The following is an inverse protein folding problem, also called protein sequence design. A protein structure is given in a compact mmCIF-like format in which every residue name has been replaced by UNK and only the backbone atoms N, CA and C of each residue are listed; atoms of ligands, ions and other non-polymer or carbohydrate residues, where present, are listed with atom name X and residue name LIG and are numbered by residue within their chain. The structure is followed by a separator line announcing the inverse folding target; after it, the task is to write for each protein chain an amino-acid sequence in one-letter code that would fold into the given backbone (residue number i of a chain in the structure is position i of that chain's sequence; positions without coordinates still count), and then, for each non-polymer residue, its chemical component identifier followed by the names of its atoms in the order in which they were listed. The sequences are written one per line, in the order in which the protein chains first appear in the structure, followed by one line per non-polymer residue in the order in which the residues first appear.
data_IF_435723004435
#
_entry.id   IF_435723004435
#
_cell.length_a   1.000
_cell.length_b   1.000
_cell.length_c   1.000
_cell.angle_alpha   90.00
_cell.angle_beta   90.00
_cell.angle_gamma   90.00
#
_symmetry.space_group_name_H-M   'P 1'
#
loop_
_entity.id
_entity.type
_entity.pdbx_description
1 polymer ?
#
# COMPACT_ATOMS: atom_id res chain seq x y z
N UNK A 1 26.07 46.78 11.96
CA UNK A 1 25.28 45.75 11.36
C UNK A 1 25.97 44.87 10.30
N UNK A 2 26.12 43.78 10.83
CA UNK A 2 26.65 42.56 10.33
C UNK A 2 25.81 41.97 8.56
N UNK A 3 26.29 42.30 7.46
CA UNK A 3 25.10 41.77 6.56
C UNK A 3 26.31 40.63 5.98
N UNK A 4 27.84 40.41 5.79
CA UNK A 4 28.30 39.17 4.96
C UNK A 4 28.50 38.31 5.77
N UNK A 5 28.47 38.59 7.21
CA UNK A 5 29.09 37.12 8.09
C UNK A 5 27.68 37.13 9.20
N UNK A 6 26.59 37.11 9.02
CA UNK A 6 25.25 37.11 9.77
C UNK A 6 25.15 35.23 10.07
N UNK A 7 26.11 35.12 11.13
CA UNK A 7 26.37 33.41 11.11
C UNK A 7 24.45 33.51 11.79
N UNK A 8 23.85 34.31 12.70
CA UNK A 8 22.81 34.21 13.54
C UNK A 8 21.70 33.91 12.55
N UNK A 9 21.85 34.72 11.36
CA UNK A 9 20.56 34.75 9.95
C UNK A 9 20.85 33.20 9.73
N UNK A 10 22.06 32.76 8.93
CA UNK A 10 22.63 31.63 8.72
C UNK A 10 22.09 30.39 9.29
N UNK A 11 22.14 30.38 10.77
CA UNK A 11 21.77 29.45 11.38
C UNK A 11 20.35 29.28 11.46
N UNK A 12 19.52 30.43 11.75
CA UNK A 12 18.28 30.15 11.61
C UNK A 12 17.36 30.11 10.57
N UNK A 13 18.35 29.93 9.30
CA UNK A 13 17.86 29.93 8.27
C UNK A 13 17.59 28.42 8.32
N UNK A 14 18.69 27.79 8.43
CA UNK A 14 19.04 25.94 8.06
C UNK A 14 18.00 25.75 9.02
N UNK A 15 17.71 25.90 10.41
CA UNK A 15 16.84 25.30 11.44
C UNK A 15 15.13 25.69 10.60
N UNK A 16 15.06 26.60 10.20
CA UNK A 16 13.99 26.59 9.22
C UNK A 16 13.82 25.68 8.20
N UNK A 17 14.63 25.46 7.62
CA UNK A 17 14.97 24.28 6.62
C UNK A 17 14.77 22.86 7.21
N UNK A 18 15.21 22.58 8.42
CA UNK A 18 15.27 21.40 9.22
C UNK A 18 13.72 20.89 9.54
N UNK A 19 12.83 22.17 10.21
CA UNK A 19 11.71 22.52 10.47
C UNK A 19 10.44 21.97 9.15
N UNK A 20 10.83 22.63 8.03
CA UNK A 20 9.76 22.04 6.90
C UNK A 20 10.43 21.28 6.90
N UNK A 21 11.69 20.49 6.57
CA UNK A 21 11.42 19.03 5.97
C UNK A 21 10.83 18.09 7.02
N UNK A 22 10.86 18.41 7.97
CA UNK A 22 10.42 17.21 9.18
C UNK A 22 9.09 17.08 8.99
N UNK A 23 7.93 18.92 8.74
CA UNK A 23 6.89 18.77 8.46
C UNK A 23 6.49 18.36 7.18
N UNK A 24 7.00 18.82 6.56
CA UNK A 24 6.71 17.51 4.57
C UNK A 24 7.26 16.14 4.92
N UNK A 25 7.66 15.47 6.06
CA UNK A 25 7.39 13.99 6.16
C UNK A 25 6.25 13.28 7.02
N UNK A 26 6.27 14.74 8.00
CA UNK A 26 4.86 14.51 9.02
C UNK A 26 3.83 14.42 8.13
N UNK A 27 3.33 15.19 7.24
CA UNK A 27 2.56 15.71 6.07
C UNK A 27 2.46 14.34 5.25
N UNK A 28 3.61 13.62 4.54
CA UNK A 28 3.46 12.99 3.52
C UNK A 28 2.79 11.50 4.62
N UNK A 29 3.47 11.21 5.59
CA UNK A 29 2.94 10.35 6.55
C UNK A 29 1.29 10.18 7.17
N UNK A 30 0.89 11.47 7.22
CA UNK A 30 -0.36 11.41 7.22
C UNK A 30 -1.48 11.54 6.59
N UNK A 31 -1.00 11.99 4.77
CA UNK A 31 -1.99 12.14 3.80
C UNK A 31 -1.84 10.50 2.96
N UNK A 32 -0.46 9.85 3.79
CA UNK A 32 -0.74 8.48 2.99
C UNK A 32 -1.18 7.07 4.23
N UNK A 33 -1.48 7.78 4.98
CA UNK A 33 -1.77 6.94 6.06
C UNK A 33 -1.07 5.95 6.85
N UNK A 34 0.42 5.54 5.96
CA UNK A 34 1.38 4.89 6.47
C UNK A 34 2.57 5.08 7.22
N UNK A 35 3.36 4.35 7.72
CA UNK A 35 4.68 5.08 8.80
C UNK A 35 5.78 4.91 7.53
N UNK A 36 5.70 3.88 6.58
CA UNK A 36 6.95 3.78 6.09
C UNK A 36 6.05 3.58 4.48
N UNK A 37 6.64 4.82 3.74
CA UNK A 37 6.30 5.79 2.22
C UNK A 37 7.49 5.05 1.80
N UNK A 38 9.12 5.43 2.05
CA UNK A 38 10.32 5.19 0.88
C UNK A 38 11.02 4.12 1.83
N UNK A 39 12.20 3.97 0.95
CA UNK A 39 13.23 2.90 1.89
C UNK A 39 14.06 3.71 2.47
N UNK A 40 14.37 4.82 2.69
CA UNK A 40 14.54 5.51 3.33
C UNK A 40 13.79 6.12 4.60
N UNK A 41 13.13 5.60 5.00
CA UNK A 41 12.38 5.52 6.06
C UNK A 41 12.82 4.02 6.97
N UNK A 42 12.75 3.20 6.22
CA UNK A 42 13.29 2.25 7.07
C UNK A 42 13.23 0.71 5.95
N UNK A 43 14.29 0.47 5.36
CA UNK A 43 14.16 -0.29 4.27
C UNK A 43 13.90 -1.91 4.60
N UNK A 44 14.09 -2.26 6.06
CA UNK A 44 13.81 -3.31 6.37
C UNK A 44 12.40 -4.12 6.26
N UNK A 45 11.81 -3.06 7.20
CA UNK A 45 10.02 -2.57 7.27
C UNK A 45 9.49 -2.41 6.00
N UNK A 46 9.64 -1.53 4.96
CA UNK A 46 9.57 -1.61 3.65
C UNK A 46 9.23 -3.04 2.47
N UNK A 47 10.21 -3.89 3.22
CA UNK A 47 10.28 -4.58 2.73
C UNK A 47 9.41 -5.90 3.02
N UNK A 48 9.13 -6.11 4.57
CA UNK A 48 8.71 -7.32 5.41
C UNK A 48 6.59 -6.25 4.88
N UNK A 49 6.60 -5.26 4.51
CA UNK A 49 5.32 -4.37 4.44
C UNK A 49 4.90 -4.65 3.40
N UNK A 50 6.00 -4.51 2.17
CA UNK A 50 6.14 -5.18 0.55
C UNK A 50 5.31 -6.58 -0.06
N UNK A 51 5.90 -7.02 1.28
CA UNK A 51 5.27 -9.26 0.88
C UNK A 51 4.58 -9.49 1.81
N UNK A 52 3.74 -8.39 2.71
CA UNK A 52 2.88 -8.66 3.30
C UNK A 52 1.45 -8.26 2.60
N UNK A 53 1.60 -6.78 2.04
CA UNK A 53 1.00 -6.63 0.97
C UNK A 53 1.02 -7.48 -0.37
N UNK A 54 1.99 -7.98 -0.66
CA UNK A 54 1.87 -9.34 -1.97
C UNK A 54 1.09 -10.59 -1.45
N UNK A 55 1.21 -10.85 -0.23
CA UNK A 55 0.07 -12.10 0.43
C UNK A 55 -0.60 -11.46 0.58
N UNK A 56 -1.64 -10.29 0.95
CA UNK A 56 -2.94 -10.03 0.75
C UNK A 56 -3.26 -10.32 -0.33
N UNK A 57 -2.86 -9.63 -1.37
CA UNK A 57 -3.61 -9.23 -3.15
C UNK A 57 -3.43 -10.80 -3.39
N UNK A 58 -2.40 -11.79 -3.10
CA UNK A 58 -2.66 -12.94 -3.63
C UNK A 58 -3.42 -13.86 -3.15
N UNK A 59 -3.57 -13.91 -1.87
CA UNK A 59 -4.95 -14.52 -1.35
C UNK A 59 -6.64 -14.01 -1.46
N UNK A 60 -6.49 -12.40 -1.62
CA UNK A 60 -7.61 -12.26 -2.54
C UNK A 60 -7.65 -12.77 -3.89
N UNK A 61 -6.81 -12.47 -4.11
CA UNK A 61 -6.76 -13.35 -5.92
C UNK A 61 -7.44 -14.53 -5.81
N UNK A 62 -6.92 -15.55 -5.36
CA UNK A 62 -6.85 -16.55 -4.78
C UNK A 62 -8.48 -17.15 -4.48
N UNK A 63 -9.00 -16.07 -3.34
CA UNK A 63 -10.22 -16.05 -2.72
C UNK A 63 -11.53 -15.91 -4.20
N UNK A 64 -10.84 -15.23 -4.86
CA UNK A 64 -12.00 -14.47 -6.30
C UNK A 64 -12.05 -16.08 -7.45
N UNK A 65 -10.41 -16.53 -7.24
CA UNK A 65 -10.69 -17.72 -8.26
C UNK A 65 -11.44 -18.86 -7.63
N UNK A 66 -11.27 -19.37 -6.41
CA UNK A 66 -12.26 -20.47 -5.53
C UNK A 66 -13.69 -19.82 -5.68
N UNK A 67 -14.23 -18.62 -6.46
CA UNK A 67 -15.55 -18.36 -6.27
C UNK A 67 -15.84 -18.61 -7.61
N UNK A 68 -14.58 -18.28 -8.56
CA UNK A 68 -14.88 -18.84 -10.07
C UNK A 68 -15.02 -20.01 -10.00
N UNK A 69 -14.40 -21.14 -9.37
CA UNK A 69 -14.25 -22.11 -9.35
C UNK A 69 -15.70 -22.80 -8.87
N UNK A 70 -16.22 -22.20 -7.75
CA UNK A 70 -17.55 -22.61 -7.25
C UNK A 70 -18.97 -22.13 -8.81
N UNK A 71 -18.86 -20.62 -9.17
CA UNK A 71 -19.60 -20.72 -10.24
C UNK A 71 -19.60 -21.78 -11.39
N UNK A 72 -18.28 -22.49 -12.04
CA UNK A 72 -18.10 -23.05 -13.20
C UNK A 72 -18.93 -24.23 -12.56
N UNK A 73 -18.37 -24.69 -11.40
CA UNK A 73 -19.36 -26.41 -10.86
C UNK A 73 -20.83 -26.09 -11.21
N UNK A 74 -21.01 -24.65 -10.50
CA UNK A 74 -22.77 -24.71 -10.36
C UNK A 74 -23.07 -24.62 -12.06
N UNK A 75 -22.63 -23.99 -12.64
CA UNK A 75 -23.38 -24.13 -14.46
C UNK A 75 -23.04 -25.41 -15.39
N UNK A 76 -21.82 -26.00 -14.35
CA UNK A 76 -21.69 -27.49 -14.80
C UNK A 76 -23.05 -28.70 -14.00
N UNK A 77 -23.36 -28.32 -13.06
CA UNK A 77 -24.94 -28.94 -12.34
C UNK A 77 -25.94 -28.35 -12.95
N UNK A 78 -26.07 -27.12 -12.84
CA UNK A 78 -27.30 -26.94 -13.56
C UNK A 78 -27.37 -27.53 -14.94
N UNK A 79 -26.44 -27.42 -16.07
CA UNK A 79 -26.40 -28.02 -17.44
C UNK A 79 -27.19 -29.44 -17.15
N UNK A 80 -26.27 -30.26 -15.46
CA UNK A 80 -26.43 -31.83 -15.65
C UNK A 80 -28.27 -32.03 -15.18
N UNK A 81 -28.36 -30.83 -14.27
CA UNK A 81 -29.80 -31.21 -13.90
C UNK A 81 -30.82 -31.12 -15.25
N UNK A 82 -30.32 -30.31 -15.97
CA UNK A 82 -31.34 -30.19 -17.87
C UNK A 82 -31.36 -31.39 -17.74
N UNK A 83 -30.42 -32.18 -18.24
CA UNK A 83 -29.86 -33.48 -18.92
C UNK A 83 -30.78 -34.46 -18.35
N UNK A 84 -30.85 -34.47 -16.77
CA UNK A 84 -31.13 -35.66 -16.28
C UNK A 84 -32.82 -35.45 -16.47
N UNK A 85 -33.31 -34.21 -15.88
CA UNK A 85 -34.75 -34.01 -16.59
C UNK A 85 -35.34 -34.60 -18.19
N UNK A 86 -34.33 -34.81 -18.91
CA UNK A 86 -34.66 -34.82 -20.21
C UNK A 86 -34.60 -36.65 -20.51
N UNK A 87 -33.83 -37.11 -19.76
CA UNK A 87 -33.93 -38.60 -19.86
C UNK A 87 -34.61 -39.24 -18.63
N UNK A 88 -35.25 -38.68 -17.95
CA UNK A 88 -36.49 -39.44 -17.57
C UNK A 88 -38.08 -39.28 -18.26
#
# INVERSE_FOLDING_TARGET
MIVQHNMTALNANRQLGVSVNNGAKSTEKLSSGYRINRAGDDAAGLTISEKMRGQIRGLEQASRNAQDGVSLIQTAEGALNEIHSIVQ
#
